data_IF_919897114613
#
_entry.id   IF_919897114613
#
_cell.length_a   1.000
_cell.length_b   1.000
_cell.length_c   1.000
_cell.angle_alpha   90.00
_cell.angle_beta   90.00
_cell.angle_gamma   90.00
#
_symmetry.space_group_name_H-M   'P 1'
#
loop_
_entity.id
_entity.type
_entity.pdbx_description
1 polymer ?
#
# COMPACT_ATOMS: atom_id res chain seq x y z
N UNK A 1 41.16 30.66 51.62
CA UNK A 1 40.13 31.47 51.55
C UNK A 1 39.12 30.60 51.25
N UNK A 2 38.39 30.61 52.07
CA UNK A 2 36.68 30.45 52.72
C UNK A 2 35.84 31.68 51.89
N UNK A 3 34.58 30.69 51.07
CA UNK A 3 33.44 31.40 51.29
C UNK A 3 32.61 30.77 50.73
N UNK A 4 31.80 30.17 51.95
CA UNK A 4 30.52 29.08 52.44
C UNK A 4 29.37 30.58 52.03
N UNK A 5 28.40 29.71 51.99
CA UNK A 5 27.23 30.36 52.33
C UNK A 5 26.68 31.70 51.50
N UNK A 6 25.20 30.72 50.97
CA UNK A 6 23.58 30.96 51.04
C UNK A 6 23.35 32.40 50.92
N UNK A 7 22.39 32.72 50.59
CA UNK A 7 20.83 32.43 50.43
C UNK A 7 19.84 32.75 49.38
N UNK A 8 19.05 32.08 49.38
CA UNK A 8 17.46 32.22 50.23
C UNK A 8 16.59 33.48 49.60
N UNK A 9 15.78 33.28 48.93
CA UNK A 9 14.44 32.59 49.13
C UNK A 9 12.94 33.32 48.22
N UNK A 10 12.58 32.59 47.54
CA UNK A 10 11.14 32.76 48.33
C UNK A 10 10.06 32.10 46.98
N UNK A 11 9.42 30.76 47.20
CA UNK A 11 8.56 30.95 47.84
C UNK A 11 7.09 31.40 46.36
N UNK A 12 6.10 30.13 45.92
CA UNK A 12 5.18 29.51 46.52
C UNK A 12 4.36 28.34 46.22
N UNK A 13 3.89 27.65 46.76
CA UNK A 13 3.37 26.22 46.93
C UNK A 13 2.34 25.85 46.55
N UNK A 14 1.64 24.74 46.43
CA UNK A 14 0.41 24.00 46.12
C UNK A 14 0.53 22.40 46.25
N UNK A 15 0.09 22.06 47.74
CA UNK A 15 -0.22 20.19 47.98
C UNK A 15 0.71 19.63 47.94
N UNK A 16 0.95 19.03 49.17
CA UNK A 16 -0.67 18.36 49.89
C UNK A 16 0.08 16.78 50.17
N UNK A 17 0.68 16.58 51.23
CA UNK A 17 0.99 15.52 51.91
C UNK A 17 -0.11 14.14 51.06
N UNK A 18 1.27 12.73 51.06
CA UNK A 18 0.76 11.52 51.19
C UNK A 18 1.63 10.81 50.33
N UNK A 19 2.59 9.83 51.62
CA UNK A 19 3.10 8.93 50.78
C UNK A 19 2.79 8.31 49.99
N UNK A 20 3.14 8.17 48.62
CA UNK A 20 2.51 7.29 47.63
C UNK A 20 3.73 6.59 47.71
N UNK A 21 3.67 5.27 49.13
CA UNK A 21 4.39 4.33 49.34
C UNK A 21 3.49 3.37 48.04
N UNK A 22 4.32 3.26 46.83
CA UNK A 22 3.22 2.22 46.03
C UNK A 22 4.32 0.25 47.04
N UNK A 23 2.43 0.32 47.54
CA UNK A 23 3.08 -1.10 48.01
C UNK A 23 3.19 -2.36 46.51
N UNK A 24 4.25 -2.83 46.43
CA UNK A 24 4.47 -3.62 45.11
C UNK A 24 3.28 -4.94 45.20
N UNK A 25 2.40 -4.68 44.11
CA UNK A 25 1.48 -5.99 43.44
C UNK A 25 2.34 -7.10 43.93
N UNK A 26 1.72 -7.64 44.90
CA UNK A 26 2.03 -9.19 45.24
C UNK A 26 2.54 -10.20 43.78
N UNK A 27 3.76 -11.47 44.30
CA UNK A 27 3.96 -11.98 42.93
C UNK A 27 2.98 -12.88 42.64
N UNK A 28 2.25 -13.44 42.90
CA UNK A 28 0.61 -14.07 42.49
C UNK A 28 -0.29 -12.92 41.63
N UNK A 29 -0.42 -11.49 41.75
CA UNK A 29 -1.28 -10.97 41.20
C UNK A 29 -0.51 -10.55 39.78
N UNK A 30 0.91 -10.26 39.68
CA UNK A 30 1.54 -10.25 38.36
C UNK A 30 1.48 -11.38 37.42
N UNK A 31 1.87 -12.58 38.08
CA UNK A 31 1.37 -13.87 37.46
C UNK A 31 -0.25 -14.21 36.37
N UNK A 32 -1.26 -13.54 37.36
CA UNK A 32 -2.66 -13.46 36.65
C UNK A 32 -2.56 -12.30 35.36
N UNK A 33 -2.16 -11.14 35.52
CA UNK A 33 -1.59 -9.76 34.42
C UNK A 33 -1.21 -10.44 33.46
N UNK A 34 0.64 -10.83 33.55
CA UNK A 34 1.06 -11.84 32.42
C UNK A 34 0.27 -12.43 31.34
N UNK A 35 -0.64 -13.26 32.17
CA UNK A 35 -1.45 -14.20 31.22
C UNK A 35 -2.38 -13.70 30.40
N UNK A 36 -3.17 -12.59 30.99
CA UNK A 36 -4.21 -12.05 30.24
C UNK A 36 -3.42 -11.03 29.34
N UNK A 37 -2.09 -10.43 29.56
CA UNK A 37 -1.80 -9.37 28.78
C UNK A 37 -1.44 -10.08 27.35
N UNK A 38 -0.76 -10.98 27.57
CA UNK A 38 -0.09 -11.90 26.42
C UNK A 38 -1.21 -12.37 25.19
N UNK A 39 -2.57 -12.90 26.33
CA UNK A 39 -3.23 -13.17 25.34
C UNK A 39 -4.36 -12.06 24.52
N UNK A 40 -4.26 -10.62 24.75
CA UNK A 40 -4.48 -9.60 23.90
C UNK A 40 -3.43 -9.11 22.85
N UNK A 41 -2.11 -9.47 23.04
CA UNK A 41 -1.10 -9.62 21.59
C UNK A 41 -1.36 -10.09 21.02
N UNK A 42 -1.61 -11.31 21.27
CA UNK A 42 -2.20 -12.28 19.79
C UNK A 42 -3.27 -12.17 19.29
N UNK A 43 -4.37 -11.62 19.30
CA UNK A 43 -5.60 -11.10 19.38
C UNK A 43 -5.15 -9.93 18.15
N UNK A 44 -4.12 -9.11 18.53
CA UNK A 44 -4.05 -7.62 18.10
C UNK A 44 -3.19 -8.07 17.18
N UNK A 45 -2.03 -8.76 17.27
CA UNK A 45 -1.31 -9.69 16.05
C UNK A 45 -1.86 -9.99 14.45
N UNK A 46 -3.52 -11.29 15.49
CA UNK A 46 -4.17 -11.62 14.80
C UNK A 46 -4.80 -10.33 13.76
N UNK A 47 -5.30 -10.07 14.56
CA UNK A 47 -6.26 -8.69 13.72
C UNK A 47 -5.78 -7.93 12.50
N UNK A 48 -4.33 -7.21 12.96
CA UNK A 48 -3.59 -6.97 11.96
C UNK A 48 -3.23 -7.59 11.08
N UNK A 49 -2.73 -8.52 10.65
CA UNK A 49 -2.69 -9.44 9.71
C UNK A 49 -3.74 -9.69 9.32
N UNK A 50 -4.44 -9.85 9.68
CA UNK A 50 -6.10 -9.67 8.81
C UNK A 50 -6.30 -8.86 8.01
N UNK A 51 -5.95 -7.42 8.46
CA UNK A 51 -5.92 -5.98 7.68
C UNK A 51 -5.49 -6.17 7.13
N UNK A 52 -3.65 -5.85 7.08
CA UNK A 52 -3.06 -6.46 5.86
C UNK A 52 -3.27 -7.17 4.83
N UNK A 53 -3.53 -8.23 5.17
CA UNK A 53 -4.61 -9.18 4.21
C UNK A 53 -5.70 -8.40 3.43
N UNK A 54 -6.27 -7.68 4.10
CA UNK A 54 -8.11 -7.32 3.44
C UNK A 54 -7.31 -5.72 2.87
N UNK A 55 -6.45 -5.39 2.99
CA UNK A 55 -5.62 -4.17 2.26
C UNK A 55 -5.16 -4.87 0.86
N UNK A 56 -4.29 -6.09 0.86
CA UNK A 56 -3.92 -6.64 -0.26
C UNK A 56 -4.85 -7.36 -1.41
N UNK A 57 -5.69 -7.51 -0.95
CA UNK A 57 -7.34 -8.29 -1.86
C UNK A 57 -7.53 -7.14 -2.14
N UNK A 58 -8.17 -5.85 -1.58
CA UNK A 58 -8.54 -4.81 -2.36
C UNK A 58 -7.60 -3.97 -3.27
N UNK A 59 -6.38 -4.24 -2.77
CA UNK A 59 -5.46 -3.25 -4.09
C UNK A 59 -5.24 -4.12 -5.19
N UNK A 60 -5.52 -5.53 -5.14
CA UNK A 60 -5.55 -6.66 -6.34
C UNK A 60 -7.20 -6.18 -7.34
N UNK A 61 -7.63 -6.64 -6.59
CA UNK A 61 -9.02 -5.97 -6.96
C UNK A 61 -8.83 -4.74 -8.12
N UNK A 62 -8.84 -3.57 -7.55
CA UNK A 62 -8.56 -2.10 -7.87
C UNK A 62 -7.70 -1.82 -9.11
N UNK A 63 -6.27 -3.10 -9.16
CA UNK A 63 -6.15 -3.44 -10.20
C UNK A 63 -6.86 -3.47 -11.66
N UNK A 64 -7.76 -4.41 -11.49
CA UNK A 64 -8.89 -4.92 -12.48
C UNK A 64 -10.00 -4.00 -12.22
N UNK A 65 -10.35 -3.15 -11.52
CA UNK A 65 -11.56 -2.39 -11.71
C UNK A 65 -11.10 -1.29 -12.73
N UNK A 66 -12.12 -1.31 -13.66
CA UNK A 66 -11.61 -0.37 -14.83
C UNK A 66 -12.44 1.51 -14.73
N UNK A 67 -11.49 1.98 -13.20
CA UNK A 67 -11.63 3.37 -13.10
C UNK A 67 -11.42 3.97 -14.04
N UNK A 68 -11.48 4.43 -15.36
CA UNK A 68 -11.38 5.54 -15.94
C UNK A 68 -9.90 6.15 -16.34
N UNK A 69 -9.12 5.96 -15.50
CA UNK A 69 -7.90 5.66 -15.36
C UNK A 69 -7.01 4.83 -15.74
N UNK A 70 -6.16 5.24 -16.98
CA UNK A 70 -5.31 4.26 -17.41
C UNK A 70 -3.98 4.02 -15.98
N UNK A 71 -4.03 2.44 -16.09
CA UNK A 71 -2.92 2.03 -15.18
C UNK A 71 -2.22 0.89 -16.37
N UNK A 72 -0.99 0.39 -15.96
CA UNK A 72 -0.20 -0.22 -17.07
C UNK A 72 -0.41 -1.34 -16.81
N UNK A 73 -0.93 -2.05 -15.24
CA UNK A 73 -1.34 -3.04 -15.06
C UNK A 73 -1.98 -4.12 -15.18
N UNK A 74 -3.31 -3.12 -16.25
CA UNK A 74 -4.07 -4.06 -17.26
C UNK A 74 -3.36 -4.37 -18.43
N UNK A 75 -2.54 -4.19 -18.76
CA UNK A 75 -2.37 -4.68 -20.16
C UNK A 75 -1.00 -6.10 -19.55
N UNK A 76 -0.60 -6.29 -18.43
CA UNK A 76 -0.04 -7.32 -18.23
C UNK A 76 -0.74 -8.54 -18.72
N UNK A 77 -2.03 -8.53 -18.64
CA UNK A 77 -2.94 -10.19 -19.30
C UNK A 77 -2.40 -10.51 -20.49
N UNK A 78 -2.22 -9.20 -21.53
CA UNK A 78 -2.58 -9.45 -22.69
C UNK A 78 -1.21 -10.10 -23.57
N UNK A 79 -2.07 -11.28 -24.21
CA UNK A 79 -1.42 -12.14 -25.00
C UNK A 79 -1.63 -11.70 -26.36
N UNK A 80 -0.38 -11.35 -27.79
CA UNK A 80 -0.19 -11.06 -28.39
C UNK A 80 0.47 -12.49 -29.31
N UNK A 81 -0.06 -13.03 -30.55
CA UNK A 81 0.35 -14.12 -31.01
C UNK A 81 1.42 -13.35 -32.20
N UNK A 82 2.61 -13.81 -31.35
CA UNK A 82 4.26 -12.95 -32.44
C UNK A 82 4.88 -14.84 -32.93
N UNK A 83 4.50 -14.97 -34.09
CA UNK A 83 5.22 -15.64 -35.34
C UNK A 83 4.62 -17.25 -34.48
N UNK A 84 3.76 -17.45 -34.56
CA UNK A 84 2.71 -18.61 -33.74
C UNK A 84 3.13 -18.78 -32.59
N UNK A 85 3.72 -18.10 -31.82
CA UNK A 85 3.96 -18.40 -30.40
C UNK A 85 3.08 -16.88 -29.83
N UNK A 86 2.16 -17.82 -28.38
CA UNK A 86 1.58 -16.31 -27.70
C UNK A 86 2.46 -15.76 -26.66
N UNK A 87 3.15 -14.62 -27.00
CA UNK A 87 3.79 -13.87 -26.19
C UNK A 87 3.22 -12.86 -25.50
N UNK A 88 3.28 -12.05 -24.05
CA UNK A 88 2.82 -11.29 -23.49
C UNK A 88 3.66 -9.91 -23.95
N UNK A 89 2.78 -8.72 -24.15
CA UNK A 89 2.65 -7.27 -24.13
C UNK A 89 4.09 -6.54 -23.69
N UNK A 90 4.55 -7.01 -22.81
CA UNK A 90 5.17 -6.26 -21.97
C UNK A 90 6.47 -6.99 -22.56
N UNK A 91 6.94 -7.61 -23.71
CA UNK A 91 8.25 -8.28 -24.08
C UNK A 91 8.16 -7.19 -25.57
N UNK A 92 6.68 -7.47 -26.23
CA UNK A 92 7.29 -6.97 -27.53
C UNK A 92 7.06 -5.41 -27.36
N UNK A 93 6.18 -4.63 -26.16
CA UNK A 93 6.17 -2.90 -26.47
C UNK A 93 6.74 -2.73 -24.95
N UNK A 94 7.38 -1.06 -25.24
CA UNK A 94 7.33 -0.18 -23.72
C UNK A 94 6.10 0.18 -23.62
N UNK A 95 5.29 0.78 -22.63
CA UNK A 95 4.17 0.72 -22.53
C UNK A 95 4.44 2.38 -21.26
N UNK A 96 4.09 2.99 -21.89
CA UNK A 96 4.15 5.02 -21.19
C UNK A 96 3.05 5.12 -21.03
N UNK A 97 2.90 6.15 -19.77
CA UNK A 97 1.39 6.76 -19.56
C UNK A 97 1.86 8.30 -19.24
N UNK A 98 1.82 9.21 -20.64
CA UNK A 98 2.27 10.32 -20.65
C UNK A 98 0.72 11.38 -19.92
N UNK A 99 -0.16 10.53 -19.97
CA UNK A 99 -1.21 11.19 -19.12
C UNK A 99 -2.77 10.52 -18.71
N UNK A 100 -3.26 10.76 -18.10
CA UNK A 100 -4.34 9.45 -17.02
C UNK A 100 -5.44 8.99 -17.66
N UNK A 101 -5.39 9.41 -19.02
CA UNK A 101 -6.48 8.72 -19.91
C UNK A 101 -6.50 8.39 -21.51
N UNK A 102 -4.71 8.54 -21.64
CA UNK A 102 -3.65 8.04 -22.75
C UNK A 102 -2.47 7.16 -22.57
N UNK A 103 -3.01 6.16 -23.17
CA UNK A 103 -1.71 4.55 -22.96
C UNK A 103 -0.62 5.36 -24.15
N UNK A 104 0.29 5.50 -23.87
CA UNK A 104 1.36 5.31 -25.43
C UNK A 104 1.69 3.83 -25.34
N UNK A 105 2.11 3.16 -26.57
CA UNK A 105 2.59 1.74 -26.33
C UNK A 105 3.74 2.22 -27.62
N UNK A 106 4.94 1.96 -27.18
CA UNK A 106 6.05 1.94 -28.77
C UNK A 106 6.56 0.52 -28.69
N UNK A 107 5.87 -0.44 -29.49
CA UNK A 107 6.92 -1.42 -30.17
C UNK A 107 7.68 -1.39 -30.43
N UNK A 108 8.74 -2.53 -30.00
CA UNK A 108 10.26 -2.81 -30.81
C UNK A 108 9.97 -3.27 -32.16
N UNK A 109 8.93 -3.96 -32.88
CA UNK A 109 8.86 -4.09 -34.33
C UNK A 109 6.86 -3.61 -34.86
N UNK A 110 7.13 -2.91 -35.76
CA UNK A 110 6.45 -2.18 -36.25
C UNK A 110 5.41 -3.24 -36.98
N UNK A 111 6.02 -4.79 -37.36
CA UNK A 111 5.49 -5.76 -38.16
C UNK A 111 3.82 -6.23 -37.70
N UNK A 112 4.09 -6.33 -35.72
CA UNK A 112 2.86 -7.19 -34.86
C UNK A 112 1.88 -5.51 -34.81
N UNK A 113 1.85 -4.67 -35.38
CA UNK A 113 1.32 -3.27 -34.91
C UNK A 113 -0.10 -3.76 -34.84
N UNK A 114 -0.53 -4.35 -35.65
CA UNK A 114 -1.99 -4.80 -36.05
C UNK A 114 -2.78 -6.02 -35.22
N UNK A 115 -1.54 -7.04 -34.57
CA UNK A 115 -2.35 -7.94 -33.85
C UNK A 115 -2.28 -7.04 -32.56
N UNK A 116 -1.43 -6.32 -32.12
CA UNK A 116 -1.46 -5.48 -30.85
C UNK A 116 -2.65 -4.62 -30.36
N UNK A 117 -3.32 -4.09 -31.31
CA UNK A 117 -4.24 -3.46 -31.97
C UNK A 117 -5.88 -4.22 -31.30
N UNK A 118 -5.69 -5.26 -32.08
CA UNK A 118 -6.81 -6.31 -32.13
C UNK A 118 -6.55 -6.78 -30.72
N UNK A 119 -5.64 -7.03 -29.98
CA UNK A 119 -5.58 -7.85 -28.77
C UNK A 119 -5.73 -6.54 -27.30
N UNK A 120 -5.75 -5.75 -28.21
CA UNK A 120 -6.09 -4.59 -27.06
C UNK A 120 -7.76 -4.00 -27.20
N UNK A 121 -7.73 -4.26 -28.10
CA UNK A 121 -9.45 -3.97 -28.69
C UNK A 121 -10.80 -5.06 -27.86
N UNK A 122 -10.30 -6.11 -28.07
CA UNK A 122 -10.72 -7.21 -27.33
C UNK A 122 -11.30 -6.87 -25.79
N UNK A 123 -10.48 -5.87 -24.99
CA UNK A 123 -9.90 -5.90 -23.68
C UNK A 123 -10.82 -4.57 -23.39
N UNK A 124 -10.46 -3.64 -24.64
CA UNK A 124 -10.82 -2.43 -24.29
C UNK A 124 -12.91 -2.07 -24.75
N UNK A 125 -13.30 -2.66 -25.35
CA UNK A 125 -14.50 -2.77 -25.69
C UNK A 125 -15.73 -3.24 -24.71
N UNK A 126 -15.05 -3.91 -23.69
CA UNK A 126 -16.11 -3.95 -22.41
C UNK A 126 -16.20 -2.71 -21.64
N UNK A 127 -15.35 -1.44 -21.91
CA UNK A 127 -14.90 -0.28 -21.24
C UNK A 127 -15.81 1.01 -21.80
N UNK A 128 -16.44 0.82 -22.61
CA UNK A 128 -16.90 1.88 -23.70
C UNK A 128 -17.66 2.94 -23.27
N UNK A 129 -17.45 2.98 -21.98
CA UNK A 129 -18.10 4.99 -21.45
C UNK A 129 -17.08 5.86 -20.84
N UNK A 130 -15.69 5.48 -20.87
CA UNK A 130 -14.81 6.37 -20.46
C UNK A 130 -13.69 6.48 -21.58
N UNK A 131 -13.36 7.58 -22.02
CA UNK A 131 -12.91 7.88 -23.58
C UNK A 131 -10.92 8.05 -23.49
N UNK A 132 -10.78 6.47 -23.10
CA UNK A 132 -9.19 6.18 -23.28
C UNK A 132 -8.64 6.26 -24.98
N UNK A 133 -8.21 7.37 -25.43
CA UNK A 133 -7.36 7.74 -26.75
C UNK A 133 -6.31 6.72 -26.22
N UNK A 134 -5.84 5.87 -27.26
CA UNK A 134 -4.61 4.98 -27.73
C UNK A 134 -3.79 5.89 -28.53
N UNK A 135 -2.71 6.59 -28.60
CA UNK A 135 -1.76 7.21 -29.11
C UNK A 135 -0.96 6.54 -29.30
N UNK A 136 -0.53 5.09 -30.51
CA UNK A 136 0.46 4.48 -30.85
C UNK A 136 1.17 5.86 -31.75
N UNK A 137 2.53 5.66 -31.25
CA UNK A 137 3.87 6.31 -31.70
C UNK A 137 4.47 5.67 -32.68
N UNK A 138 4.25 6.21 -34.74
CA UNK A 138 4.79 5.06 -35.26
C UNK A 138 6.40 5.68 -35.61
#
# INVERSE_FOLDING_TARGET
MAFVSTFSTSLRPAGGSSTCESRPLNRASQRKMIRIFMAQDEQLKRAEDRMKKTVETVKSNFNTVRTGRANASMLDRVVVPYYEVDTPLNQLASISIPSATTIQIDPYDKSVLGDIERSLMVIIAAASSIGCHLVTSS
#
